data_IF_151801738564
#
_entry.id   IF_151801738564
#
_cell.length_a   1.000
_cell.length_b   1.000
_cell.length_c   1.000
_cell.angle_alpha   90.00
_cell.angle_beta   90.00
_cell.angle_gamma   90.00
#
_symmetry.space_group_name_H-M   'P 1'
#
loop_
_entity.id
_entity.type
_entity.pdbx_description
1 polymer ?
#
# COMPACT_ATOMS: atom_id res chain seq x y z
N UNK A 1 9.11 2.95 -3.08
CA UNK A 1 7.75 2.81 -1.97
C UNK A 1 6.38 2.88 -3.28
N UNK A 2 5.34 2.52 -3.01
CA UNK A 2 4.00 2.67 -4.17
C UNK A 2 2.74 2.81 -3.31
N UNK A 3 1.89 3.95 -3.71
CA UNK A 3 0.71 4.02 -2.72
C UNK A 3 -0.18 3.18 -3.50
N UNK A 4 -1.47 2.82 -3.18
CA UNK A 4 -2.60 2.12 -3.47
C UNK A 4 -4.03 2.56 -3.57
N UNK A 5 -4.39 3.38 -3.95
CA UNK A 5 -6.14 3.51 -3.29
C UNK A 5 -7.06 2.89 -3.35
N UNK A 6 -7.57 2.42 -2.49
CA UNK A 6 -8.62 1.69 -2.95
C UNK A 6 -10.06 2.51 -2.79
N UNK A 7 -10.11 3.64 -2.10
CA UNK A 7 -11.17 4.52 -1.76
C UNK A 7 -11.84 5.50 -3.24
N UNK A 8 -13.15 6.43 -2.76
CA UNK A 8 -13.46 6.61 -3.96
C UNK A 8 -13.35 8.53 -3.78
N UNK A 9 -11.96 8.60 -3.06
CA UNK A 9 -11.65 10.13 -2.59
C UNK A 9 -10.49 9.99 -3.43
N UNK A 10 -9.94 11.02 -4.23
CA UNK A 10 -8.54 11.03 -4.47
C UNK A 10 -7.41 11.67 -3.24
N UNK A 11 -6.35 11.09 -3.37
CA UNK A 11 -5.44 11.48 -2.20
C UNK A 11 -4.38 12.52 -3.46
N UNK A 12 -4.15 13.75 -2.43
CA UNK A 12 -3.52 14.62 -3.67
C UNK A 12 -2.37 14.56 -3.13
N UNK A 13 -2.03 13.94 -1.82
CA UNK A 13 -0.37 13.78 -1.46
C UNK A 13 -0.34 12.89 -0.08
N UNK A 14 0.73 11.91 0.02
CA UNK A 14 0.90 11.15 0.88
C UNK A 14 2.80 11.57 1.10
N UNK A 15 2.81 10.83 2.60
CA UNK A 15 3.72 10.90 3.08
C UNK A 15 3.96 9.43 4.28
N UNK A 16 5.39 9.46 4.26
CA UNK A 16 6.04 7.71 4.88
C UNK A 16 7.55 8.34 5.61
N UNK A 17 7.02 8.64 6.98
CA UNK A 17 7.88 9.17 7.84
C UNK A 17 8.44 10.40 7.56
N UNK A 18 7.61 11.34 7.45
CA UNK A 18 8.34 12.63 6.58
C UNK A 18 8.65 12.63 5.14
N UNK A 19 9.14 11.61 4.91
CA UNK A 19 9.26 11.53 3.04
C UNK A 19 7.80 11.57 2.31
N UNK A 20 8.60 12.32 1.34
CA UNK A 20 6.88 12.95 0.10
C UNK A 20 6.91 12.07 -0.74
N UNK A 21 5.72 11.41 -0.57
CA UNK A 21 4.97 11.04 -1.58
C UNK A 21 4.23 11.51 -3.18
N UNK A 22 4.01 11.64 -3.89
CA UNK A 22 3.00 11.88 -5.04
C UNK A 22 1.58 11.72 -4.39
N UNK A 23 0.45 11.92 -5.21
CA UNK A 23 -0.93 11.72 -5.51
C UNK A 23 -1.21 10.83 -6.18
N UNK A 24 -2.66 10.37 -5.50
CA UNK A 24 -3.29 8.58 -6.16
C UNK A 24 -4.61 9.12 -6.65
N UNK A 25 -4.71 8.48 -7.97
CA UNK A 25 -6.49 8.81 -7.70
C UNK A 25 -7.35 7.77 -7.75
N UNK A 26 -8.49 8.06 -7.75
CA UNK A 26 -9.21 6.84 -6.74
C UNK A 26 -9.14 5.24 -7.15
N UNK A 27 -9.39 4.39 -6.63
CA UNK A 27 -9.03 2.80 -7.42
C UNK A 27 -7.80 2.99 -8.48
N UNK A 28 -6.53 3.06 -7.63
CA UNK A 28 -5.36 3.26 -8.42
C UNK A 28 -4.36 3.01 -7.42
N UNK A 29 -2.76 2.77 -8.51
CA UNK A 29 -1.78 2.54 -8.08
C UNK A 29 -1.13 4.36 -7.78
N UNK A 30 -0.73 5.01 -6.96
CA UNK A 30 -0.08 6.36 -7.48
C UNK A 30 1.20 6.81 -6.26
N UNK A 31 1.46 7.93 -5.78
CA UNK A 31 2.15 8.76 -5.17
C UNK A 31 3.77 8.30 -5.03
N UNK A 32 4.41 7.23 -5.60
CA UNK A 32 5.71 7.25 -5.10
C UNK A 32 6.31 8.08 -4.36
N UNK A 33 6.86 7.58 -3.19
CA UNK A 33 7.71 7.87 -2.56
C UNK A 33 8.99 7.90 -2.58
N UNK A 34 9.68 9.05 -2.84
CA UNK A 34 11.13 9.16 -3.08
C UNK A 34 12.39 8.76 -2.13
N UNK A 35 11.83 9.22 -0.63
CA UNK A 35 13.19 9.34 0.19
C UNK A 35 12.59 8.75 1.19
N UNK A 36 11.40 7.99 1.66
CA UNK A 36 11.82 7.03 2.72
C UNK A 36 12.66 5.86 3.14
N UNK A 37 13.20 5.30 3.76
CA UNK A 37 13.93 4.45 4.04
C UNK A 37 13.22 3.62 5.55
N UNK A 38 13.27 2.20 4.59
CA UNK A 38 12.31 1.06 5.83
C UNK A 38 14.16 0.25 6.19
N UNK A 39 14.37 -0.13 7.34
CA UNK A 39 15.83 -0.91 7.72
C UNK A 39 15.41 -2.30 6.91
N UNK A 40 16.74 -2.68 6.79
CA UNK A 40 17.10 -4.04 5.86
C UNK A 40 16.07 -5.33 7.19
N UNK A 41 16.88 -5.36 8.09
CA UNK A 41 16.35 -6.21 8.86
C UNK A 41 14.37 -5.71 9.64
N UNK A 42 13.40 -6.83 9.54
CA UNK A 42 12.61 -5.91 10.48
C UNK A 42 13.05 -6.53 11.70
N UNK A 43 11.53 -5.58 13.07
CA UNK A 43 11.87 -6.05 13.80
C UNK A 43 10.30 -5.92 14.68
N UNK A 44 9.94 -6.56 15.72
CA UNK A 44 8.62 -6.40 16.15
C UNK A 44 8.15 -5.16 16.49
N UNK A 45 8.56 -4.25 17.15
CA UNK A 45 8.68 -2.81 16.83
C UNK A 45 8.38 -1.95 15.62
N UNK A 46 8.95 -2.20 14.49
CA UNK A 46 8.97 -1.68 13.57
C UNK A 46 7.50 -0.78 13.43
N UNK A 47 7.35 0.40 13.22
CA UNK A 47 6.23 1.20 13.21
C UNK A 47 6.73 2.37 11.74
N UNK A 48 5.82 2.53 10.73
CA UNK A 48 5.67 3.91 9.60
C UNK A 48 4.75 4.53 9.96
N UNK A 49 4.86 5.94 10.08
CA UNK A 49 4.08 6.65 10.10
C UNK A 49 3.80 7.43 8.86
N UNK A 50 2.47 6.78 8.78
CA UNK A 50 1.54 7.66 7.14
C UNK A 50 0.57 8.62 8.01
N UNK A 51 0.94 9.87 6.79
CA UNK A 51 0.64 10.97 6.40
C UNK A 51 -0.07 11.79 5.40
N UNK A 52 -1.22 11.45 5.17
CA UNK A 52 -1.98 11.73 3.90
C UNK A 52 -3.16 13.28 3.72
N UNK A 53 -3.32 13.59 2.46
CA UNK A 53 -4.49 14.78 2.13
C UNK A 53 -5.11 14.56 1.01
N UNK A 54 -6.13 14.84 1.23
CA UNK A 54 -7.43 15.04 -0.45
C UNK A 54 -7.46 16.22 -0.77
N UNK A 55 -6.88 17.19 -0.12
CA UNK A 55 -7.09 18.99 -0.58
C UNK A 55 -5.59 19.95 -0.27
N UNK A 56 -4.67 19.21 0.14
CA UNK A 56 -3.36 19.49 0.09
C UNK A 56 -3.37 20.58 1.78
N UNK A 57 -4.22 21.30 2.32
CA UNK A 57 -4.82 21.78 3.90
C UNK A 57 -4.47 21.09 4.95
N UNK A 58 -5.73 20.09 4.56
CA UNK A 58 -5.56 19.41 5.84
C UNK A 58 -5.09 17.60 6.04
N UNK A 59 -4.09 17.64 6.97
CA UNK A 59 -3.36 15.88 7.09
C UNK A 59 -4.41 15.04 7.75
N UNK A 60 -4.04 13.96 7.47
CA UNK A 60 -4.72 12.74 8.10
C UNK A 60 -3.58 11.96 8.64
N UNK A 61 -3.04 11.27 9.75
CA UNK A 61 -1.73 10.94 9.98
C UNK A 61 -2.45 9.73 10.89
N UNK A 62 -1.41 8.57 10.77
CA UNK A 62 -1.32 7.57 11.83
C UNK A 62 -0.32 6.87 12.00
N UNK A 63 0.10 5.78 12.91
CA UNK A 63 1.14 4.83 12.75
C UNK A 63 0.80 3.73 12.80
N UNK A 64 0.92 3.10 11.16
CA UNK A 64 0.85 1.50 11.15
C UNK A 64 2.16 0.75 11.71
N UNK A 65 1.94 -0.69 12.15
CA UNK A 65 2.83 -1.42 12.23
C UNK A 65 3.56 -2.34 11.17
N UNK A 66 4.85 -2.70 10.82
CA UNK A 66 5.29 -3.26 9.78
C UNK A 66 5.12 -4.80 9.61
N UNK A 67 4.30 -5.18 9.13
CA UNK A 67 3.93 -6.95 9.00
C UNK A 67 5.35 -7.08 8.78
N UNK A 68 5.77 -8.37 9.37
CA UNK A 68 7.17 -9.21 9.11
C UNK A 68 7.63 -9.17 7.63
N UNK A 69 8.50 -8.51 7.32
CA UNK A 69 8.92 -9.34 5.71
C UNK A 69 10.79 -9.96 5.76
N UNK A 70 10.73 -11.38 5.05
CA UNK A 70 11.98 -11.89 5.59
C UNK A 70 12.73 -11.48 3.78
N UNK A 71 11.98 -10.91 2.93
CA UNK A 71 12.55 -10.69 1.65
C UNK A 71 12.76 -9.22 1.60
N UNK A 72 13.72 -8.71 1.16
CA UNK A 72 13.75 -6.72 0.36
C UNK A 72 12.70 -6.94 -0.66
N UNK A 73 11.94 -5.70 -0.28
CA UNK A 73 10.65 -5.48 -1.38
C UNK A 73 10.61 -3.83 -1.46
N UNK A 74 9.07 -3.39 -2.32
CA UNK A 74 9.38 -2.32 -2.04
C UNK A 74 7.92 -2.06 -0.70
N UNK A 75 8.03 -1.05 0.22
CA UNK A 75 6.66 -0.51 0.92
C UNK A 75 5.66 -0.10 -0.27
N UNK A 76 4.68 -0.90 0.03
CA UNK A 76 2.85 -0.36 -0.67
C UNK A 76 2.37 -0.15 0.48
N UNK A 77 1.78 1.31 0.09
CA UNK A 77 0.75 1.72 1.46
C UNK A 77 -0.62 1.65 0.66
N UNK A 78 -1.24 1.17 1.57
CA UNK A 78 -2.69 1.14 1.27
C UNK A 78 -4.02 1.44 1.73
N UNK A 79 -4.16 2.93 1.08
CA UNK A 79 -5.52 3.74 2.04
C UNK A 79 -6.37 2.75 1.65
N UNK A 80 -7.38 1.92 2.34
CA UNK A 80 -8.62 1.23 2.38
C UNK A 80 -9.76 1.98 2.88
N UNK A 81 -11.03 1.31 2.09
CA UNK A 81 -12.01 2.17 1.76
C UNK A 81 -12.74 2.54 3.20
N UNK A 82 -12.42 1.36 4.24
CA UNK A 82 -13.27 1.63 5.64
C UNK A 82 -12.21 2.55 6.72
N UNK A 83 -11.34 3.45 5.70
CA UNK A 83 -10.53 4.22 6.32
C UNK A 83 -9.47 3.86 7.09
N UNK A 84 -8.73 2.45 6.88
CA UNK A 84 -7.37 2.32 8.21
C UNK A 84 -6.44 2.03 6.73
N UNK A 85 -5.26 2.34 7.25
CA UNK A 85 -4.04 2.37 6.30
C UNK A 85 -3.53 0.98 6.77
N UNK A 86 -2.92 0.16 5.69
CA UNK A 86 -1.96 -1.02 5.80
C UNK A 86 -0.44 -1.13 4.82
N UNK A 87 0.23 -1.29 5.35
CA UNK A 87 1.78 -1.27 4.89
C UNK A 87 1.71 -3.00 4.41
N UNK A 88 2.89 -2.98 3.83
CA UNK A 88 3.68 -4.40 2.92
C UNK A 88 4.65 -4.17 2.39
N UNK A 89 5.70 -5.01 3.34
CA UNK A 89 6.90 -4.59 2.41
C UNK A 89 7.04 -6.27 1.26
N UNK A 90 6.91 -5.83 0.35
CA UNK A 90 6.94 -6.84 -0.96
C UNK A 90 7.46 -6.86 -2.11
N UNK A 91 7.52 -7.02 -2.63
CA UNK A 91 8.46 -7.58 -4.35
C UNK A 91 7.55 -7.87 -5.06
N UNK A 92 6.35 -8.53 -4.73
CA UNK A 92 4.77 -8.98 -5.63
C UNK A 92 4.16 -7.50 -6.17
N UNK A 93 4.03 -7.65 -7.14
CA UNK A 93 2.83 -6.45 -8.07
C UNK A 93 1.39 -7.18 -7.18
N UNK A 94 0.81 -6.16 -7.19
CA UNK A 94 -1.10 -5.99 -6.98
C UNK A 94 -1.48 -6.85 -7.76
N UNK A 95 -2.39 -7.42 -7.91
CA UNK A 95 -3.14 -8.94 -8.24
C UNK A 95 -2.38 -10.22 -8.61
N UNK A 96 -0.91 -10.49 -8.00
CA UNK A 96 -0.67 -11.69 -7.57
C UNK A 96 -1.42 -12.74 -6.75
N UNK A 97 -1.42 -13.67 -6.69
CA UNK A 97 -1.81 -14.50 -5.43
C UNK A 97 -1.80 -14.28 -4.43
N UNK A 98 -0.06 -14.65 -4.38
CA UNK A 98 0.67 -14.68 -3.04
C UNK A 98 0.47 -13.19 -3.04
N UNK A 99 -0.11 -11.89 -2.83
CA UNK A 99 -0.10 -11.04 -2.44
C UNK A 99 -0.37 -10.55 -1.20
N UNK A 100 0.24 -10.09 -0.09
CA UNK A 100 -0.33 -9.82 1.93
C UNK A 100 -1.39 -9.00 1.41
N UNK A 101 -1.82 -8.19 0.51
CA UNK A 101 -3.32 -7.94 0.60
C UNK A 101 -4.40 -8.94 0.66
N UNK A 102 -5.26 -9.74 1.30
CA UNK A 102 -6.14 -10.44 0.55
C UNK A 102 -6.91 -9.80 1.37
N UNK A 103 -8.38 -11.02 0.88
CA UNK A 103 -10.03 -10.23 1.26
C UNK A 103 -10.58 -9.63 0.79
N UNK A 104 -12.14 -8.55 0.78
CA UNK A 104 -12.59 -8.03 -0.07
C UNK A 104 -12.13 -6.67 -0.28
N UNK A 105 -11.46 -5.86 0.72
CA UNK A 105 -10.24 -5.04 0.75
C UNK A 105 -9.20 -4.90 -0.69
N UNK A 106 -8.78 -6.18 -1.03
CA UNK A 106 -7.41 -6.47 -1.59
C UNK A 106 -7.47 -5.83 -2.73
N UNK A 107 -9.15 -5.80 -3.49
CA UNK A 107 -8.98 -5.36 -5.21
C UNK A 107 -8.94 -3.82 -4.65
N UNK A 108 -8.83 -3.09 -6.32
CA UNK A 108 -8.49 -1.53 -5.98
C UNK A 108 -10.13 -0.86 -6.18
N UNK A 109 -11.33 -1.89 -6.82
CA UNK A 109 -12.51 -1.50 -7.20
C UNK A 109 -13.39 -2.73 -5.70
N UNK A 110 -14.52 -2.07 -5.21
CA UNK A 110 -15.08 -3.24 -4.93
C UNK A 110 -15.94 -4.27 -5.84
N UNK A 111 -15.80 -5.45 -5.68
CA UNK A 111 -16.66 -6.59 -6.07
C UNK A 111 -15.36 -6.92 -7.16
N UNK A 112 -14.27 -7.04 -7.51
CA UNK A 112 -13.12 -7.51 -8.26
C UNK A 112 -12.46 -8.26 -7.68
N UNK A 113 -11.97 -9.46 -8.82
CA UNK A 113 -11.17 -10.16 -8.31
C UNK A 113 -9.85 -9.59 -7.82
N UNK A 114 -9.26 -10.04 -6.41
CA UNK A 114 -7.65 -9.29 -6.23
C UNK A 114 -7.06 -10.42 -6.43
N UNK A 115 -6.81 -11.24 -7.47
CA UNK A 115 -6.22 -12.32 -8.18
C UNK A 115 -6.32 -11.89 -9.92
N UNK A 116 -5.24 -11.24 -10.48
CA UNK A 116 -5.36 -11.26 -12.03
C UNK A 116 -4.94 -12.28 -12.61
N UNK A 117 -6.01 -12.80 -13.46
CA UNK A 117 -5.92 -14.27 -14.01
C UNK A 117 -4.52 -14.04 -14.71
N UNK A 118 -3.96 -13.45 -15.26
CA UNK A 118 -2.38 -13.64 -16.17
C UNK A 118 -1.53 -13.64 -15.04
N UNK A 119 -1.97 -13.50 -13.57
CA UNK A 119 -0.89 -13.47 -12.96
C UNK A 119 -0.57 -15.13 -11.82
N UNK A 120 -1.90 -15.78 -12.20
CA UNK A 120 -2.12 -16.67 -11.71
C UNK A 120 -1.04 -17.86 -12.40
N UNK A 121 -0.19 -18.79 -11.36
CA UNK A 121 0.22 -19.80 -11.71
C UNK A 121 -0.43 -20.64 -12.61
N UNK A 122 -0.01 -21.29 -13.67
CA UNK A 122 -0.82 -22.58 -13.97
C UNK A 122 -0.65 -23.39 -13.36
N UNK A 123 -1.81 -24.13 -13.32
CA UNK A 123 -2.16 -24.94 -11.88
C UNK A 123 -1.00 -26.20 -12.57
N UNK A 124 0.14 -26.61 -11.98
CA UNK A 124 0.98 -27.51 -11.46
C UNK A 124 -0.01 -28.92 -12.14
N UNK A 125 0.54 -29.79 -13.45
CA UNK A 125 -0.45 -30.86 -13.64
C UNK A 125 0.35 -32.06 -13.29
#
# INVERSE_FOLDING_TARGET
>A
MLGYNHTDAYIAQFLVNGGSGGSADSHSEGGTVCCAMLPDRWTPDMKVEIEWTTDLETFQKTTVAVPKYDQLGNLAVHFLRNGQVKVFVTGLVLGHPDYPLTGPEAPLREGENPVWEHLRRPAEK
#
